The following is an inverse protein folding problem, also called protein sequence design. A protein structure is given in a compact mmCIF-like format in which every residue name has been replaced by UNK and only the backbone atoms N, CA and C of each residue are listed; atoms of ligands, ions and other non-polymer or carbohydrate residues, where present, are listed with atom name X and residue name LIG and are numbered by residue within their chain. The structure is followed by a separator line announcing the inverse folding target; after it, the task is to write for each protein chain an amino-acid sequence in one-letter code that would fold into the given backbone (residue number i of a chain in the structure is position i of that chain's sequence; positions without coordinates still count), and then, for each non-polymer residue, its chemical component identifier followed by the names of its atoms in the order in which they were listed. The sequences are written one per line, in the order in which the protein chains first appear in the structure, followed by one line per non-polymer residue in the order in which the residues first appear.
data_IF_117410396015
#
_entry.id   IF_117410396015
#
_cell.length_a   1.000
_cell.length_b   1.000
_cell.length_c   1.000
_cell.angle_alpha   90.00
_cell.angle_beta   90.00
_cell.angle_gamma   90.00
#
_symmetry.space_group_name_H-M   'P 1'
#
loop_
_entity.id
_entity.type
_entity.pdbx_description
1 polymer ?
#
# COMPACT_ATOMS: atom_id res chain seq x y z
N UNK A 1 10.91 -18.82 -12.52
CA UNK A 1 11.23 -17.63 -12.93
C UNK A 1 10.20 -16.57 -12.55
N UNK A 2 10.90 -15.23 -11.83
CA UNK A 2 9.43 -14.73 -11.87
C UNK A 2 9.47 -13.88 -13.20
N UNK A 3 7.95 -13.22 -13.00
CA UNK A 3 8.03 -12.12 -14.40
C UNK A 3 8.75 -10.88 -13.78
N UNK A 4 9.45 -10.01 -15.27
CA UNK A 4 9.68 -8.89 -14.88
C UNK A 4 8.81 -8.16 -14.74
N UNK A 5 8.89 -6.86 -13.63
CA UNK A 5 7.85 -5.78 -13.72
C UNK A 5 7.39 -5.35 -14.80
N UNK A 6 8.21 -4.78 -15.60
CA UNK A 6 7.96 -4.16 -17.00
C UNK A 6 7.43 -5.22 -18.16
N UNK A 7 7.33 -6.78 -18.11
CA UNK A 7 6.71 -7.06 -18.26
C UNK A 7 5.20 -7.83 -17.98
N UNK A 8 4.87 -7.54 -16.97
CA UNK A 8 3.81 -7.69 -15.86
C UNK A 8 2.68 -6.44 -16.79
N UNK A 9 3.57 -4.90 -16.78
CA UNK A 9 2.87 -3.80 -16.87
C UNK A 9 2.16 -3.90 -18.07
N UNK A 10 3.27 -4.31 -19.27
CA UNK A 10 2.59 -4.33 -20.40
C UNK A 10 2.06 -5.22 -20.67
N UNK A 11 1.22 -6.28 -19.55
CA UNK A 11 -0.22 -7.09 -19.80
C UNK A 11 -1.27 -6.42 -19.43
N UNK A 12 -0.52 -5.39 -18.60
CA UNK A 12 -2.00 -4.38 -17.69
C UNK A 12 -2.69 -3.64 -19.07
N UNK A 13 -1.60 -3.10 -19.81
CA UNK A 13 -1.70 -1.88 -20.35
C UNK A 13 -3.00 -2.60 -22.11
N UNK A 14 -2.86 -3.86 -22.19
CA UNK A 14 -3.43 -4.42 -23.22
C UNK A 14 -4.53 -5.04 -22.60
N UNK A 15 -4.99 -5.14 -21.81
CA UNK A 15 -6.31 -6.40 -20.84
C UNK A 15 -7.07 -5.66 -19.96
N UNK A 16 -6.66 -4.28 -19.26
CA UNK A 16 -7.33 -4.04 -17.85
C UNK A 16 -7.51 -2.23 -18.13
N UNK A 17 -8.89 -1.71 -17.19
CA UNK A 17 -9.04 -0.55 -17.34
C UNK A 17 -8.24 0.26 -16.00
N UNK A 18 -7.31 0.66 -16.86
CA UNK A 18 -6.09 1.71 -16.13
C UNK A 18 -6.77 2.75 -15.15
N UNK A 19 -8.24 3.26 -14.99
CA UNK A 19 -8.65 3.64 -13.62
C UNK A 19 -8.81 3.56 -12.90
N UNK A 20 -8.59 2.25 -12.55
CA UNK A 20 -8.22 1.14 -11.28
C UNK A 20 -7.51 1.07 -11.00
N UNK A 21 -6.07 1.45 -11.68
CA UNK A 21 -4.94 1.38 -11.13
C UNK A 21 -4.22 -0.02 -11.03
N UNK A 22 -3.93 -0.76 -11.75
CA UNK A 22 -4.29 -1.86 -11.60
C UNK A 22 -2.49 -2.55 -11.27
N UNK A 23 -2.39 -3.04 -10.12
CA UNK A 23 -0.71 -2.92 -9.56
C UNK A 23 -0.79 -5.20 -9.82
N UNK A 24 0.34 -5.29 -10.42
CA UNK A 24 0.67 -6.73 -10.86
C UNK A 24 1.46 -7.14 -9.14
N UNK A 25 0.16 -8.22 -9.09
CA UNK A 25 0.54 -8.51 -7.45
C UNK A 25 1.60 -9.90 -7.75
N UNK A 26 1.71 -10.75 -8.73
CA UNK A 26 2.55 -11.46 -8.68
C UNK A 26 1.75 -13.17 -9.84
N UNK A 27 2.38 -13.90 -9.63
CA UNK A 27 1.99 -15.29 -10.57
C UNK A 27 1.35 -16.04 -9.49
N UNK A 28 0.09 -16.35 -9.65
CA UNK A 28 -0.34 -17.27 -8.40
C UNK A 28 0.45 -18.56 -9.05
N UNK A 29 0.74 -19.49 -7.83
CA UNK A 29 1.40 -20.33 -8.22
C UNK A 29 0.64 -21.65 -8.15
N UNK A 30 -0.48 -21.94 -8.03
CA UNK A 30 -1.62 -23.09 -8.83
C UNK A 30 -1.70 -22.95 -9.95
N UNK A 31 -2.48 -21.65 -10.86
CA UNK A 31 -2.66 -21.66 -12.05
C UNK A 31 -1.48 -21.20 -12.73
N UNK A 32 -0.44 -20.43 -12.54
CA UNK A 32 0.75 -19.73 -13.27
C UNK A 32 0.56 -18.83 -13.83
N UNK A 33 -0.82 -18.14 -13.50
CA UNK A 33 -1.08 -16.83 -14.06
C UNK A 33 -0.86 -15.64 -13.66
N UNK A 34 -0.65 -14.57 -14.22
CA UNK A 34 -0.32 -13.23 -13.32
C UNK A 34 -1.36 -12.63 -12.97
N UNK A 35 -1.12 -12.36 -11.78
CA UNK A 35 -2.74 -11.81 -11.20
C UNK A 35 -2.67 -9.72 -10.77
N UNK A 36 -3.91 -9.55 -10.90
CA UNK A 36 -3.65 -8.05 -10.50
C UNK A 36 -4.40 -7.58 -9.53
N UNK A 37 -4.32 -6.93 -8.88
CA UNK A 37 -5.29 -6.15 -7.85
C UNK A 37 -5.40 -4.65 -7.95
N UNK A 38 -6.61 -4.34 -8.00
CA UNK A 38 -6.91 -2.51 -8.19
C UNK A 38 -6.56 -2.04 -7.03
N UNK A 39 -5.08 -0.87 -7.15
CA UNK A 39 -5.37 0.18 -6.27
C UNK A 39 -6.35 0.70 -5.70
N UNK A 40 -6.75 1.55 -7.22
CA UNK A 40 -8.36 2.00 -6.46
C UNK A 40 -9.19 0.99 -6.81
N UNK A 41 -10.08 0.95 -5.83
CA UNK A 41 -11.54 -0.24 -5.83
C UNK A 41 -12.40 0.52 -6.90
N UNK A 42 -12.86 -0.68 -7.98
CA UNK A 42 -14.54 -0.72 -8.58
C UNK A 42 -15.18 -1.06 -7.42
N UNK A 43 -16.52 -0.41 -7.67
CA UNK A 43 -17.09 -0.69 -6.30
C UNK A 43 -18.21 -1.31 -7.56
N UNK A 44 -18.99 -2.61 -6.48
CA UNK A 44 -20.37 -2.86 -6.23
C UNK A 44 -20.73 -2.31 -4.95
N UNK A 45 -22.25 -2.13 -4.71
CA UNK A 45 -23.01 -1.22 -3.54
C UNK A 45 -22.36 -1.37 -2.40
N UNK A 46 -21.06 -1.86 -1.76
CA UNK A 46 -20.96 -1.54 -0.39
C UNK A 46 -19.70 -0.39 -0.09
N UNK A 47 -19.47 0.02 -1.16
CA UNK A 47 -18.03 1.29 -0.42
C UNK A 47 -18.09 2.08 -1.86
N UNK A 48 -17.64 3.50 -1.83
CA UNK A 48 -17.87 4.83 -2.78
C UNK A 48 -16.58 4.14 -3.86
N UNK A 49 -17.09 4.45 -4.83
CA UNK A 49 -16.37 4.28 -6.12
C UNK A 49 -15.16 5.27 -6.14
N UNK A 50 -13.63 4.91 -6.42
CA UNK A 50 -12.50 5.62 -5.89
C UNK A 50 -12.08 5.54 -4.48
N UNK A 51 -12.56 4.47 -3.86
CA UNK A 51 -12.00 4.63 -2.48
C UNK A 51 -10.03 3.42 -3.20
N UNK A 52 -9.53 4.07 -2.22
CA UNK A 52 -7.45 3.30 -2.37
C UNK A 52 -7.66 2.48 -1.47
N UNK A 53 -6.74 1.62 -1.62
CA UNK A 53 -6.31 0.25 -0.99
C UNK A 53 -5.53 0.83 0.00
N UNK A 54 -5.19 -0.12 0.96
CA UNK A 54 -4.41 0.07 2.07
C UNK A 54 -3.94 -1.61 2.18
N UNK A 55 -2.26 -1.53 2.14
CA UNK A 55 -1.93 -2.68 2.07
C UNK A 55 -1.11 -3.06 3.40
N UNK A 56 -0.91 -4.04 3.59
CA UNK A 56 -0.34 -4.23 4.90
C UNK A 56 0.44 -5.31 4.39
N UNK A 57 1.60 -5.36 4.02
CA UNK A 57 3.16 -5.82 3.90
C UNK A 57 3.83 -6.60 4.75
N UNK A 58 3.98 -7.99 5.52
CA UNK A 58 4.58 -8.39 6.52
C UNK A 58 5.41 -9.60 6.09
N UNK A 59 6.83 -9.66 6.81
CA UNK A 59 8.02 -10.74 6.75
C UNK A 59 8.00 -10.90 7.85
N UNK A 60 9.24 -12.04 8.08
CA UNK A 60 9.46 -12.62 9.21
C UNK A 60 11.00 -11.46 9.53
N UNK A 61 11.57 -11.44 10.39
CA UNK A 61 12.91 -10.83 10.62
C UNK A 61 13.93 -11.53 9.74
N UNK A 62 14.05 -11.57 8.29
CA UNK A 62 13.92 -12.32 7.56
C UNK A 62 14.69 -12.10 6.19
N UNK A 63 16.35 -11.52 6.04
CA UNK A 63 16.57 -10.85 5.03
C UNK A 63 16.24 -12.07 3.50
N UNK A 64 16.27 -10.57 2.47
CA UNK A 64 15.81 -11.15 1.31
C UNK A 64 14.21 -11.91 0.76
N UNK A 65 13.12 -11.79 1.92
CA UNK A 65 11.89 -12.43 2.00
C UNK A 65 11.15 -11.55 0.35
N UNK A 66 11.49 -10.63 0.20
CA UNK A 66 10.99 -10.34 -1.07
C UNK A 66 9.83 -8.90 -0.79
N UNK A 67 9.73 -8.53 0.58
CA UNK A 67 8.60 -7.95 0.65
C UNK A 67 9.34 -6.01 0.47
N UNK A 68 9.99 -6.00 0.46
CA UNK A 68 10.33 -4.58 0.14
C UNK A 68 10.75 -4.24 -1.27
N UNK A 69 10.93 -5.40 -2.04
CA UNK A 69 10.77 -5.55 -3.62
C UNK A 69 9.23 -5.37 -4.10
N UNK A 70 8.73 -6.30 -3.11
CA UNK A 70 7.11 -5.69 -3.73
C UNK A 70 6.59 -4.89 -3.33
N UNK A 71 6.63 -3.85 -2.78
CA UNK A 71 6.21 -2.51 -2.09
C UNK A 71 6.93 -1.75 -2.98
N UNK A 72 8.04 -1.33 -3.54
CA UNK A 72 8.48 -1.02 -5.01
C UNK A 72 8.05 -1.70 -6.44
N UNK A 73 7.67 -2.88 -6.31
CA UNK A 73 6.39 -2.90 -7.79
C UNK A 73 5.52 -2.24 -7.21
N UNK A 74 4.67 -1.80 -6.01
CA UNK A 74 3.81 -1.36 -5.99
C UNK A 74 3.43 -0.25 -6.47
N UNK A 75 4.68 1.09 -5.32
CA UNK A 75 5.16 2.58 -6.07
C UNK A 75 5.69 2.48 -7.50
N UNK A 76 6.73 1.26 -8.34
CA UNK A 76 6.79 1.47 -9.56
C UNK A 76 5.45 1.63 -10.43
N UNK A 77 4.38 0.46 -10.62
CA UNK A 77 3.23 0.59 -11.02
C UNK A 77 2.33 1.65 -10.94
N UNK A 78 2.24 2.45 -9.42
CA UNK A 78 1.82 3.57 -9.29
C UNK A 78 2.38 5.10 -10.46
N UNK A 79 3.54 4.63 -10.24
CA UNK A 79 4.45 5.66 -10.98
C UNK A 79 4.23 5.62 -12.59
N UNK A 80 4.05 4.00 -13.32
CA UNK A 80 3.63 4.02 -14.12
C UNK A 80 2.43 4.53 -14.83
N UNK A 81 0.91 4.32 -14.07
CA UNK A 81 -0.20 4.64 -14.69
C UNK A 81 -0.23 6.16 -14.29
N UNK A 82 0.69 6.75 -13.22
CA UNK A 82 0.22 8.23 -12.80
C UNK A 82 1.28 8.84 -12.99
N UNK A 83 0.75 10.97 -13.37
CA UNK A 83 2.08 11.61 -13.24
C UNK A 83 2.68 12.03 -12.10
N UNK A 84 3.52 12.51 -11.87
CA UNK A 84 4.18 13.18 -10.59
C UNK A 84 2.77 14.00 -9.93
N UNK A 85 1.96 14.95 -10.49
CA UNK A 85 1.00 15.61 -10.30
C UNK A 85 -0.17 15.13 -9.80
N UNK A 86 -0.67 13.62 -10.31
CA UNK A 86 -1.69 12.96 -9.91
C UNK A 86 -0.99 12.16 -8.58
N UNK A 87 0.33 12.18 -8.67
CA UNK A 87 0.52 10.81 -7.49
C UNK A 87 1.77 12.01 -6.76
N UNK A 88 1.80 11.49 -5.04
CA UNK A 88 2.52 11.71 -4.36
C UNK A 88 3.13 10.41 -3.51
N UNK A 89 4.09 10.90 -3.07
CA UNK A 89 4.58 10.13 -1.74
C UNK A 89 4.77 10.83 -0.64
N UNK A 90 4.65 10.27 0.67
CA UNK A 90 5.55 10.40 2.18
C UNK A 90 6.33 8.64 2.34
N UNK A 91 7.54 8.99 2.73
CA UNK A 91 8.40 7.43 2.59
C UNK A 91 8.69 7.56 3.61
N UNK A 92 8.34 6.74 5.21
CA UNK A 92 9.39 6.59 6.21
C UNK A 92 9.79 5.50 5.98
N UNK A 93 11.56 5.70 6.62
CA UNK A 93 12.21 4.99 6.20
C UNK A 93 13.67 5.03 7.10
N UNK A 94 13.64 4.59 7.53
CA UNK A 94 15.33 4.68 8.90
C UNK A 94 16.28 4.02 8.49
N UNK A 95 16.05 2.86 7.32
CA UNK A 95 16.93 1.50 7.16
C UNK A 95 17.69 2.05 5.31
N UNK A 96 17.24 3.34 5.14
CA UNK A 96 17.32 3.59 3.54
C UNK A 96 17.50 2.72 2.69
N UNK A 97 16.36 1.85 2.47
CA UNK A 97 15.93 0.78 1.79
C UNK A 97 15.10 1.54 0.41
N UNK A 98 14.58 2.95 0.36
CA UNK A 98 13.42 3.80 -0.36
C UNK A 98 14.55 5.12 -0.78
N UNK A 99 16.12 4.34 -1.10
CA UNK A 99 17.24 5.80 -1.28
C UNK A 99 16.88 6.17 -3.05
N UNK A 100 16.34 5.05 -3.63
CA UNK A 100 16.60 5.01 -5.15
C UNK A 100 14.90 6.20 -5.66
N UNK A 101 14.27 6.46 -4.76
CA UNK A 101 13.54 7.23 -4.58
C UNK A 101 13.20 8.84 -4.43
N UNK A 102 15.11 8.69 -3.61
CA UNK A 102 15.05 10.19 -2.21
C UNK A 102 14.59 11.26 -3.90
N UNK A 103 15.15 10.78 -5.11
CA UNK A 103 15.67 12.37 -5.96
C UNK A 103 14.09 12.12 -7.04
N UNK A 104 13.29 11.61 -6.87
CA UNK A 104 12.10 11.65 -7.65
C UNK A 104 10.90 12.77 -7.59
N UNK A 105 10.36 13.48 -8.78
CA UNK A 105 9.14 14.26 -8.43
C UNK A 105 7.97 13.85 -7.79
N UNK A 106 8.14 12.50 -7.29
CA UNK A 106 7.02 11.82 -6.59
C UNK A 106 6.96 12.13 -5.08
N UNK A 107 8.05 12.17 -4.98
CA UNK A 107 8.09 12.57 -3.11
C UNK A 107 7.11 14.01 -3.15
N UNK A 108 6.13 13.95 -1.71
CA UNK A 108 5.72 14.81 -1.34
C UNK A 108 6.91 15.90 -0.25
N UNK A 109 7.42 14.69 0.15
CA UNK A 109 8.41 15.67 1.66
C UNK A 109 9.83 14.45 0.99
N UNK A 110 11.40 15.28 1.27
CA UNK A 110 12.15 14.27 1.74
C UNK A 110 11.92 12.91 2.57
N UNK A 111 12.41 11.91 2.51
CA UNK A 111 12.12 10.43 3.21
C UNK A 111 12.84 10.65 4.62
N UNK A 112 11.60 10.63 5.80
CA UNK A 112 11.68 10.54 6.93
C UNK A 112 12.42 9.87 7.46
N UNK A 113 13.57 10.10 8.23
CA UNK A 113 14.81 8.87 8.42
C UNK A 113 14.79 8.55 10.18
N UNK A 114 14.09 9.41 10.87
CA UNK A 114 13.91 9.75 12.25
C UNK A 114 12.70 10.02 12.80
N UNK A 115 12.85 9.64 13.88
CA UNK A 115 11.25 9.61 15.14
C UNK A 115 10.88 11.70 14.73
N UNK A 116 11.42 12.22 15.10
CA UNK A 116 11.35 13.64 14.98
C UNK A 116 10.14 14.07 13.59
N UNK A 117 11.26 13.49 12.30
CA UNK A 117 10.80 13.62 10.94
C UNK A 117 8.84 12.38 10.76
N UNK A 118 9.46 11.67 11.55
CA UNK A 118 8.06 10.53 11.24
C UNK A 118 6.92 11.34 12.08
N UNK A 119 6.96 11.79 12.71
CA UNK A 119 5.67 12.45 13.84
C UNK A 119 5.31 13.68 12.94
N UNK A 120 6.46 14.61 12.32
CA UNK A 120 5.40 15.33 11.11
C UNK A 120 5.07 15.06 9.90
N UNK A 121 5.36 13.80 9.39
CA UNK A 121 4.87 12.86 8.28
C UNK A 121 3.45 12.77 8.95
N UNK A 122 3.40 12.02 10.11
CA UNK A 122 1.91 11.88 10.32
C UNK A 122 0.87 12.79 10.60
N UNK A 123 1.27 13.90 11.00
CA UNK A 123 1.00 15.21 11.57
C UNK A 123 0.40 15.57 9.88
N UNK A 124 0.93 15.53 8.98
CA UNK A 124 0.91 16.61 7.05
C UNK A 124 0.24 15.16 6.64
N UNK A 125 0.13 14.13 6.96
CA UNK A 125 -0.79 13.02 6.67
C UNK A 125 -2.20 13.86 6.95
N UNK A 126 -2.38 13.85 8.56
CA UNK A 126 -3.74 14.46 8.81
C UNK A 126 -3.90 15.36 8.62
N UNK A 127 -3.31 16.08 8.46
CA UNK A 127 -3.91 17.68 8.06
C UNK A 127 -4.10 18.02 6.51
N UNK A 128 -3.53 17.11 5.78
CA UNK A 128 -3.83 17.07 3.86
C UNK A 128 -5.19 16.39 4.07
N UNK A 129 -5.91 14.89 4.85
CA UNK A 129 -6.52 14.61 5.21
C UNK A 129 -7.99 15.38 5.22
N UNK A 130 -7.63 16.36 6.49
CA UNK A 130 -8.74 17.08 6.99
C UNK A 130 -8.74 18.35 5.56
N UNK A 131 -8.11 18.25 5.08
CA UNK A 131 -8.13 19.75 4.01
C UNK A 131 -8.76 18.99 3.26
N UNK A 132 -8.47 17.67 2.59
CA UNK A 132 -9.98 17.17 1.32
C UNK A 132 -11.29 16.36 2.20
N UNK A 133 -11.21 16.84 3.27
CA UNK A 133 -12.62 16.24 3.67
C UNK A 133 -13.26 17.52 4.15
N UNK A 134 -12.51 18.42 4.13
CA UNK A 134 -13.32 19.87 3.94
C UNK A 134 -13.75 20.50 2.84
N UNK A 135 -12.89 19.74 1.86
CA UNK A 135 -13.58 20.39 0.66
C UNK A 135 -14.73 19.28 -0.34
N UNK A 136 -14.36 17.93 0.40
CA UNK A 136 -15.79 17.47 0.06
C UNK A 136 -17.09 17.62 0.68
N UNK A 137 -17.09 18.24 2.27
CA UNK A 137 -17.97 18.65 2.73
C UNK A 137 -18.61 19.91 2.01
N UNK A 138 -17.94 21.27 2.22
CA UNK A 138 -18.02 22.07 1.33
C UNK A 138 -18.69 21.82 -0.27
N UNK A 139 -18.53 21.29 -1.00
CA UNK A 139 -19.17 21.07 -2.16
C UNK A 139 -20.80 20.36 -1.84
N UNK A 140 -21.37 19.89 -0.88
CA UNK A 140 -22.88 19.36 -0.32
C UNK A 140 -23.22 18.31 -1.18
N UNK A 141 -22.61 17.79 -2.14
CA UNK A 141 -23.30 17.25 -3.14
C UNK A 141 -23.39 15.41 -2.92
N UNK A 142 -23.84 15.15 -1.59
CA UNK A 142 -23.38 13.78 -1.20
C UNK A 142 -22.50 13.02 -2.17
N UNK A 143 -21.29 13.54 -2.12
CA UNK A 143 -20.30 12.54 -2.43
C UNK A 143 -19.93 11.88 -1.72
N UNK A 144 -19.44 10.37 -1.95
CA UNK A 144 -18.64 9.36 -1.27
C UNK A 144 -17.51 10.35 -1.06
N UNK A 145 -16.66 11.12 -1.77
CA UNK A 145 -15.28 11.14 -1.49
C UNK A 145 -14.65 12.32 -2.55
N UNK A 146 -13.78 12.75 -2.37
CA UNK A 146 -13.41 13.25 -3.19
C UNK A 146 -12.96 12.99 -4.35
N UNK A 147 -12.85 11.49 -4.89
CA UNK A 147 -12.22 11.47 -6.06
C UNK A 147 -13.31 11.80 -7.36
N UNK A 148 -14.41 11.84 -6.92
CA UNK A 148 -15.56 12.16 -8.05
C UNK A 148 -15.06 13.84 -8.74
N UNK A 149 -14.61 14.31 -7.58
CA UNK A 149 -14.52 16.06 -7.58
C UNK A 149 -13.03 16.05 -8.57
N UNK A 150 -12.17 14.86 -8.45
CA UNK A 150 -11.26 15.00 -8.80
C UNK A 150 -11.19 14.81 -10.45
N UNK A 151 -12.10 13.68 -10.70
CA UNK A 151 -12.67 12.99 -11.96
C UNK A 151 -12.77 14.17 -12.58
N UNK A 152 -13.89 15.08 -12.04
CA UNK A 152 -14.58 16.21 -12.69
C UNK A 152 -13.63 17.36 -13.15
N UNK A 153 -12.88 17.38 -12.80
CA UNK A 153 -11.34 18.13 -12.78
C UNK A 153 -12.11 19.30 -11.81
N UNK A 154 -12.75 19.30 -10.80
CA UNK A 154 -13.10 20.59 -10.00
C UNK A 154 -12.29 20.53 -8.86
N UNK A 155 -11.41 19.38 -8.54
CA UNK A 155 -10.19 19.78 -7.65
C UNK A 155 -8.77 18.86 -8.03
N UNK A 156 -7.76 19.74 -8.39
CA UNK A 156 -6.97 20.04 -9.16
C UNK A 156 -5.52 19.47 -8.13
N UNK A 157 -5.45 20.00 -7.01
CA UNK A 157 -4.68 19.92 -5.80
C UNK A 157 -4.93 18.68 -4.59
N UNK A 158 -5.41 17.88 -5.07
CA UNK A 158 -5.30 16.47 -4.69
C UNK A 158 -5.26 15.26 -4.70
N UNK A 159 -3.42 15.53 -4.97
CA UNK A 159 -2.86 13.71 -6.14
C UNK A 159 -3.65 12.94 -4.94
N UNK A 160 -3.12 11.24 -5.65
CA UNK A 160 -3.04 10.13 -4.87
C UNK A 160 -1.87 10.40 -3.72
N UNK A 161 -2.07 10.36 -2.64
CA UNK A 161 -0.84 10.31 -1.59
C UNK A 161 -1.13 9.15 -0.96
N UNK A 162 0.06 8.53 -1.09
CA UNK A 162 0.52 7.32 -0.47
C UNK A 162 1.00 7.25 0.75
N UNK A 163 1.30 7.26 1.69
CA UNK A 163 2.38 6.36 2.81
C UNK A 163 2.63 5.37 2.83
N UNK A 164 4.42 5.48 2.59
CA UNK A 164 4.73 4.36 2.85
C UNK A 164 5.68 3.90 4.39
N UNK A 165 4.93 3.63 5.19
CA UNK A 165 5.27 3.39 6.45
C UNK A 165 5.97 2.21 6.89
N UNK A 166 7.76 2.11 6.22
CA UNK A 166 8.83 1.15 6.14
C UNK A 166 9.55 1.02 7.48
N UNK A 167 8.99 1.48 9.13
CA UNK A 167 9.62 1.69 10.46
C UNK A 167 8.71 1.21 11.03
N UNK A 168 7.09 0.69 10.70
CA UNK A 168 5.90 0.58 11.07
C UNK A 168 6.00 0.41 12.93
N UNK A 169 7.49 -1.22 12.78
CA UNK A 169 7.04 -1.51 14.17
C UNK A 169 8.14 -0.59 15.09
N UNK A 170 9.24 0.17 14.80
CA UNK A 170 9.95 0.75 15.57
C UNK A 170 9.09 2.14 16.02
N UNK A 171 8.17 2.64 14.73
CA UNK A 171 7.29 3.64 15.13
C UNK A 171 6.07 3.60 16.02
N UNK A 172 5.62 1.84 16.02
CA UNK A 172 4.86 1.92 17.47
C UNK A 172 5.29 1.23 18.55
N UNK A 173 6.25 0.47 18.47
CA UNK A 173 7.44 0.39 20.14
C UNK A 173 7.17 1.77 20.58
N UNK A 174 8.46 2.88 19.54
CA UNK A 174 8.31 4.19 20.21
C UNK A 174 7.22 5.20 20.89
N UNK A 175 6.00 5.23 20.04
CA UNK A 175 4.35 5.80 20.00
C UNK A 175 3.44 5.10 20.03
N UNK A 176 3.28 4.06 20.63
CA UNK A 176 1.78 3.12 20.31
C UNK A 176 0.77 4.00 20.24
N UNK A 177 0.26 4.85 21.03
CA UNK A 177 -0.52 5.71 21.10
C UNK A 177 -1.04 6.90 19.79
N UNK A 178 0.53 6.99 19.35
CA UNK A 178 0.18 8.21 18.32
C UNK A 178 -0.47 7.30 16.96
N UNK A 179 0.50 5.68 16.98
CA UNK A 179 -0.11 5.53 16.31
C UNK A 179 -0.93 4.54 15.66
N UNK A 180 -1.17 4.16 17.08
CA UNK A 180 -3.09 4.06 17.30
C UNK A 180 -4.44 4.70 16.98
N UNK A 181 -3.97 6.24 17.26
CA UNK A 181 -4.66 6.79 16.55
C UNK A 181 -5.07 7.30 15.61
N UNK A 182 -3.22 7.48 15.12
CA UNK A 182 -3.10 7.46 13.35
C UNK A 182 -4.25 6.15 12.38
N UNK A 183 -4.03 5.56 12.39
CA UNK A 183 -4.22 4.17 12.25
C UNK A 183 -6.14 4.07 12.19
N UNK A 184 -6.33 4.09 13.50
CA UNK A 184 -7.33 4.44 13.95
C UNK A 184 -8.20 5.57 13.00
N UNK A 185 -8.01 6.39 12.89
CA UNK A 185 -9.15 7.69 12.42
C UNK A 185 -8.65 7.53 10.77
N UNK A 186 -7.52 6.99 10.53
CA UNK A 186 -7.32 6.83 9.15
C UNK A 186 -8.50 5.78 8.54
N UNK A 187 -8.62 4.64 9.35
CA UNK A 187 -9.52 3.28 8.85
C UNK A 187 -10.53 3.35 9.47
N UNK A 188 -10.90 3.77 10.63
CA UNK A 188 -12.12 3.68 11.14
C UNK A 188 -13.29 4.51 10.91
N UNK A 189 -12.94 5.95 10.59
CA UNK A 189 -13.53 6.63 10.10
C UNK A 189 -13.88 7.17 8.49
N UNK A 190 -12.86 5.40 7.74
CA UNK A 190 -13.44 5.44 6.46
C UNK A 190 -12.64 7.07 5.40
N UNK A 191 -11.78 7.58 6.34
CA UNK A 191 -12.19 8.94 5.94
C UNK A 191 -10.62 8.95 4.54
N UNK A 192 -9.61 8.43 5.25
CA UNK A 192 -8.24 8.15 3.95
C UNK A 192 -8.62 8.12 2.61
N UNK A 193 -9.21 6.76 2.16
CA UNK A 193 -10.14 6.44 0.72
C UNK A 193 -10.62 7.49 0.09
N UNK A 194 -11.75 8.33 1.21
CA UNK A 194 -12.33 9.04 0.56
C UNK A 194 -11.78 10.38 0.09
N UNK A 195 -10.85 10.65 0.51
CA UNK A 195 -9.74 11.65 0.50
C UNK A 195 -8.70 11.51 -0.69
N UNK A 196 -8.76 10.62 -1.26
CA UNK A 196 -7.71 9.89 -2.46
C UNK A 196 -6.25 9.57 -1.48
N UNK A 197 -6.48 8.95 -0.32
CA UNK A 197 -5.01 8.70 0.58
C UNK A 197 -4.81 7.24 0.53
N UNK A 198 -4.28 6.79 0.61
CA UNK A 198 -3.54 5.37 1.07
C UNK A 198 -2.76 4.94 1.80
N UNK A 199 -2.25 4.07 2.38
CA UNK A 199 -1.18 3.23 3.27
C UNK A 199 -0.90 2.38 3.05
N UNK A 200 0.64 2.24 2.90
CA UNK A 200 1.33 0.74 2.89
C UNK A 200 2.15 0.94 4.05
N UNK A 201 1.77 -0.19 5.01
CA UNK A 201 2.83 -0.56 6.13
C UNK A 201 3.89 -1.64 5.70
N UNK A 202 5.05 -1.73 6.25
CA UNK A 202 5.72 -2.68 5.90
C UNK A 202 5.98 -3.11 7.69
N UNK A 203 5.89 -4.36 8.19
CA UNK A 203 6.30 -5.00 9.10
C UNK A 203 6.53 -6.30 9.17
N UNK A 204 7.55 -6.16 10.61
CA UNK A 204 8.59 -7.96 10.84
C UNK A 204 8.13 -8.44 12.22
N UNK A 205 7.33 -8.10 12.68
CA UNK A 205 6.58 -7.99 14.17
C UNK A 205 4.81 -8.61 14.43
N UNK A 206 4.46 -8.71 15.33
CA UNK A 206 3.40 -8.42 15.59
C UNK A 206 2.03 -7.26 15.14
N UNK A 207 1.18 -7.06 15.21
CA UNK A 207 0.81 -5.75 14.57
C UNK A 207 -0.36 -5.92 15.98
N UNK A 208 -0.86 -4.57 16.33
CA UNK A 208 -2.16 -4.23 17.16
C UNK A 208 -2.95 -5.39 16.94
N UNK A 209 -3.78 -5.82 17.06
CA UNK A 209 -5.26 -6.82 17.20
C UNK A 209 -6.34 -5.64 16.56
N UNK A 210 -6.13 -4.41 17.12
CA UNK A 210 -7.24 -3.46 16.63
C UNK A 210 -7.23 -2.42 15.77
N UNK A 211 -5.68 -2.96 15.37
CA UNK A 211 -5.65 -2.52 13.90
C UNK A 211 -5.58 -3.17 12.47
N UNK A 212 -4.99 -4.46 12.93
CA UNK A 212 -5.09 -5.43 11.82
C UNK A 212 -6.21 -5.55 11.28
N UNK A 213 -7.53 -5.74 11.58
CA UNK A 213 -8.79 -5.86 11.08
C UNK A 213 -8.85 -4.60 9.75
N UNK A 214 -8.06 -3.13 9.97
CA UNK A 214 -8.53 -2.58 8.98
C UNK A 214 -7.86 -2.82 7.75
N UNK A 215 -6.56 -3.60 8.01
CA UNK A 215 -5.83 -3.81 6.63
C UNK A 215 -6.48 -5.48 5.91
N UNK A 216 -7.45 -4.87 5.07
CA UNK A 216 -8.12 -5.41 4.48
C UNK A 216 -7.61 -6.84 2.98
N UNK A 217 -6.10 -6.10 2.58
CA UNK A 217 -5.24 -6.94 1.92
C UNK A 217 -4.14 -6.68 2.59
N UNK A 218 -3.81 -8.01 2.75
CA UNK A 218 -2.46 -8.88 3.33
C UNK A 218 -1.19 -9.08 2.65
N UNK A 219 -0.54 -8.62 2.41
CA UNK A 219 0.87 -9.48 1.18
C UNK A 219 1.75 -9.93 2.43
N UNK A 220 2.29 -11.14 3.15
CA UNK A 220 2.28 -12.48 3.94
C UNK A 220 3.16 -12.69 3.33
N UNK A 221 4.80 -12.42 3.24
CA UNK A 221 5.90 -13.11 2.94
C UNK A 221 6.14 -14.24 3.82
N UNK A 222 7.61 -14.74 4.18
CA UNK A 222 8.00 -15.71 4.85
C UNK A 222 8.22 -15.19 6.33
N UNK A 223 7.47 -15.95 7.21
CA UNK A 223 7.25 -15.77 8.62
C UNK A 223 8.22 -17.28 9.16
N UNK A 224 9.59 -17.33 10.11
CA UNK A 224 9.63 -18.16 10.51
C UNK A 224 8.84 -18.54 12.20
N UNK A 225 7.88 -17.58 12.40
CA UNK A 225 6.93 -18.04 13.45
C UNK A 225 6.10 -18.28 12.88
N UNK A 226 5.39 -19.49 13.36
CA UNK A 226 3.87 -20.10 13.00
C UNK A 226 2.60 -19.06 13.85
N UNK A 227 3.27 -18.93 15.09
CA UNK A 227 2.14 -17.95 15.60
C UNK A 227 1.82 -16.60 15.11
N UNK A 228 3.22 -15.65 14.71
CA UNK A 228 2.87 -14.65 13.86
C UNK A 228 2.09 -15.00 12.46
N UNK A 229 2.22 -15.99 11.74
CA UNK A 229 1.64 -16.60 10.38
C UNK A 229 -0.02 -16.91 10.81
N UNK A 230 -0.64 -17.22 12.01
CA UNK A 230 -1.71 -17.57 12.63
C UNK A 230 -2.29 -16.34 12.33
N UNK A 231 -1.68 -15.16 13.23
CA UNK A 231 -2.12 -14.03 13.80
C UNK A 231 -2.27 -13.31 12.13
N UNK A 232 -1.83 -13.19 11.37
CA UNK A 232 -1.72 -12.59 9.77
C UNK A 232 -3.01 -13.18 8.88
N UNK A 233 -2.95 -14.90 8.99
CA UNK A 233 -3.58 -15.37 7.94
C UNK A 233 -4.82 -16.46 8.69
N UNK A 234 -4.53 -16.32 9.71
CA UNK A 234 -5.47 -17.65 10.91
C UNK A 234 -4.77 -19.08 10.39
N UNK A 235 -3.49 -19.14 10.28
CA UNK A 235 -3.10 -20.50 10.02
C UNK A 235 -1.39 -20.19 9.94
N UNK A 236 -0.55 -21.55 9.86
CA UNK A 236 0.78 -21.18 10.07
C UNK A 236 1.17 -21.15 8.66
N UNK A 237 0.70 -20.92 7.39
CA UNK A 237 0.93 -21.21 6.26
C UNK A 237 2.45 -20.38 5.53
N UNK A 238 2.88 -19.42 6.20
CA UNK A 238 3.62 -18.33 5.64
C UNK A 238 5.11 -18.71 5.99
N UNK A 239 4.84 -19.92 7.39
CA UNK A 239 6.27 -20.86 7.47
C UNK A 239 6.45 -21.58 6.55
N UNK A 240 5.45 -22.08 5.68
CA UNK A 240 5.98 -23.36 4.54
C UNK A 240 6.15 -22.21 2.96
N UNK A 241 6.52 -20.79 3.13
CA UNK A 241 7.13 -20.11 1.88
C UNK A 241 8.78 -20.68 1.68
N UNK A 242 8.95 -20.98 1.01
CA UNK A 242 10.63 -21.86 0.80
C UNK A 242 11.24 -19.84 0.22
N UNK A 243 11.26 -19.84 -1.16
CA UNK A 243 11.77 -19.05 -1.88
C UNK A 243 11.84 -17.15 -1.74
N UNK A 244 12.41 -16.45 -2.07
CA UNK A 244 12.31 -15.03 -2.10
C UNK A 244 11.55 -14.93 -3.26
N UNK A 245 10.33 -14.22 -2.88
CA UNK A 245 9.40 -13.32 -3.49
C UNK A 245 8.24 -14.15 -3.02
N UNK A 246 8.35 -15.26 -2.74
CA UNK A 246 7.38 -16.21 -2.02
C UNK A 246 6.24 -15.40 -1.07
N UNK A 247 4.92 -15.36 -1.23
CA UNK A 247 4.17 -14.13 -0.81
C UNK A 247 2.67 -15.17 -0.67
N UNK A 248 1.90 -15.07 0.66
CA UNK A 248 0.30 -15.37 0.45
C UNK A 248 -0.29 -14.09 0.35
N UNK A 249 -1.01 -13.92 -0.59
CA UNK A 249 -2.05 -13.01 -0.09
C UNK A 249 -3.61 -12.97 0.40
N UNK A 250 -3.87 -12.29 1.00
CA UNK A 250 -4.93 -12.90 2.17
C UNK A 250 -5.79 -11.04 2.15
N UNK A 251 -7.27 -11.59 1.21
CA UNK A 251 -8.36 -10.69 1.59
C UNK A 251 -9.50 -11.51 2.37
N UNK A 252 -9.72 -11.17 3.36
CA UNK A 252 -10.43 -12.18 4.16
C UNK A 252 -12.40 -11.54 3.71
N UNK A 253 -12.01 -10.38 3.42
CA UNK A 253 -13.31 -9.97 3.33
C UNK A 253 -14.01 -10.81 1.87
N UNK A 254 -12.92 -10.77 1.10
CA UNK A 254 -13.44 -11.29 -0.42
C UNK A 254 -13.67 -12.75 -0.12
N UNK A 255 -12.82 -13.25 0.89
CA UNK A 255 -12.51 -14.94 1.21
C UNK A 255 -11.54 -15.53 0.25
N UNK A 256 -10.36 -14.67 -0.16
CA UNK A 256 -9.35 -14.97 -0.87
C UNK A 256 -8.13 -15.23 -0.02
N UNK A 257 -7.65 -16.24 -0.50
CA UNK A 257 -6.06 -16.98 0.05
C UNK A 257 -5.02 -17.24 -0.45
N UNK A 258 -4.65 -16.91 -1.26
CA UNK A 258 -3.59 -17.30 -2.50
C UNK A 258 -2.33 -17.18 -2.47
N UNK A 259 -1.33 -18.00 -2.93
CA UNK A 259 0.09 -17.84 -3.20
C UNK A 259 0.41 -17.47 -4.33
N UNK A 260 1.00 -16.50 -4.56
CA UNK A 260 1.98 -15.97 -5.44
C UNK A 260 3.54 -15.99 -5.36
N UNK A 261 4.05 -15.67 -6.36
CA UNK A 261 5.30 -15.10 -7.07
C UNK A 261 5.39 -13.55 -7.28
N UNK A 262 5.80 -12.76 -6.55
CA UNK A 262 6.10 -11.29 -6.85
C UNK A 262 7.14 -10.87 -7.83
N UNK A 263 6.38 -9.79 -8.44
CA UNK A 263 7.41 -9.84 -9.99
C UNK A 263 8.75 -9.19 -9.44
N UNK A 264 9.61 -9.45 -10.54
CA UNK A 264 10.75 -8.76 -10.20
C UNK A 264 10.99 -7.32 -10.58
N UNK A 265 11.10 -6.43 -9.79
CA UNK A 265 11.31 -4.76 -10.64
C UNK A 265 13.10 -4.06 -10.74
N UNK A 266 14.08 -5.10 -10.17
CA UNK A 266 15.18 -4.78 -9.88
C UNK A 266 15.66 -4.34 -11.54
N UNK A 267 14.99 -4.04 -12.75
CA UNK A 267 15.15 -3.80 -13.93
C UNK A 267 14.81 -2.08 -14.30
N UNK A 268 13.85 -2.08 -13.54
CA UNK A 268 12.87 -0.74 -13.60
C UNK A 268 13.91 0.01 -12.69
N UNK A 269 14.09 -0.40 -11.20
CA UNK A 269 15.36 0.26 -10.49
C UNK A 269 16.37 1.06 -10.72
N UNK A 270 16.88 0.45 -11.49
CA UNK A 270 18.41 0.64 -12.37
C UNK A 270 18.51 1.64 -13.76
N UNK A 271 17.12 2.23 -13.91
CA UNK A 271 16.81 2.91 -14.98
C UNK A 271 16.50 4.26 -14.10
N UNK A 272 16.00 4.28 -12.87
CA UNK A 272 15.63 5.45 -12.14
C UNK A 272 16.91 6.40 -11.94
#
# INVERSE_FOLDING_TARGET
MSISLEDALRQIDTNTNSQYLPIPIGEDQETQELAFQSFIKDYGASYPPGATSNYFVSSGNIENTGALSFIKTVMLSLMHHLSPDDLKFLIIDSSNDFLEFAETEYLFKPIAKNLATTKEFYTLYEEERKRRFDIVIEQRKGLNGIYPLIQSKKVTDAPLLVLIDNDFDINYADSPNLLQNFYTRHFVRNDGYRANMSVICNSHSTIDPLILPYFTKRFVFRHPNPELSKELLGDSAATELTSPGDFIFYAPELGIKNKYLAPNCEKMLSQM
#
